data_IF_800386330888
#
_entry.id   IF_800386330888
#
_cell.length_a   1.000
_cell.length_b   1.000
_cell.length_c   1.000
_cell.angle_alpha   90.00
_cell.angle_beta   90.00
_cell.angle_gamma   90.00
#
_symmetry.space_group_name_H-M   'P 1'
#
loop_
_entity.id
_entity.type
_entity.pdbx_description
1 polymer ?
#
# COMPACT_ATOMS: atom_id res chain seq x y z
N UNK A 1 -9.47 7.35 26.89
CA UNK A 1 -8.64 6.71 27.65
C UNK A 1 -7.82 6.63 28.53
N UNK A 2 -7.13 7.61 28.76
CA UNK A 2 -6.11 8.08 30.07
C UNK A 2 -7.29 8.35 30.98
N UNK A 3 -8.85 8.74 31.22
CA UNK A 3 -9.33 9.48 31.92
C UNK A 3 -10.05 8.38 32.65
N UNK A 4 -10.04 6.81 31.88
CA UNK A 4 -10.79 5.65 32.10
C UNK A 4 -9.74 4.48 32.49
N UNK A 5 -8.68 5.03 32.83
CA UNK A 5 -7.12 4.33 32.96
C UNK A 5 -7.11 3.09 31.91
N UNK A 6 -7.64 3.16 30.68
CA UNK A 6 -7.66 1.98 29.48
C UNK A 6 -5.98 2.75 28.73
N UNK A 7 -5.39 3.56 28.94
CA UNK A 7 -4.69 3.81 28.04
C UNK A 7 -3.72 3.00 27.70
N UNK A 8 -2.92 2.76 28.76
CA UNK A 8 -1.80 1.98 28.78
C UNK A 8 -2.02 0.36 28.42
N UNK A 9 -2.95 -0.19 28.64
CA UNK A 9 -3.49 -1.31 27.97
C UNK A 9 -3.87 -1.69 26.63
N UNK A 10 -3.86 0.03 26.00
CA UNK A 10 -4.45 -0.15 24.50
C UNK A 10 -3.45 0.27 23.80
N UNK A 11 -3.71 -0.49 22.37
CA UNK A 11 -3.06 -0.02 20.87
C UNK A 11 -3.99 0.84 20.18
N UNK A 12 -3.47 2.33 20.09
CA UNK A 12 -4.04 2.97 19.45
C UNK A 12 -3.14 3.14 17.49
N UNK A 13 -4.35 2.68 16.72
CA UNK A 13 -3.43 2.78 15.50
C UNK A 13 -4.46 4.29 14.40
N UNK A 14 -3.65 4.91 14.05
CA UNK A 14 -4.33 6.39 13.33
C UNK A 14 -3.96 6.11 11.98
N UNK A 15 -4.40 5.41 10.74
CA UNK A 15 -4.11 5.76 9.08
C UNK A 15 -5.67 6.30 8.41
N UNK A 16 -5.08 6.43 7.11
CA UNK A 16 -6.28 6.63 6.41
C UNK A 16 -6.51 5.62 5.56
N UNK A 17 -7.78 5.19 4.95
CA UNK A 17 -8.46 3.88 3.94
C UNK A 17 -7.39 3.98 2.85
N UNK A 18 -7.18 5.29 2.13
CA UNK A 18 -6.86 5.15 0.32
C UNK A 18 -5.68 7.43 1.13
N UNK A 19 -5.22 7.78 -0.44
CA UNK A 19 -4.71 9.11 -0.35
C UNK A 19 -5.71 9.89 -0.65
N UNK A 20 -5.06 11.15 -0.36
CA UNK A 20 -6.29 12.22 -0.65
C UNK A 20 -6.97 12.38 -2.10
N UNK A 21 -7.58 12.62 -2.03
CA UNK A 21 -9.22 13.25 -2.90
C UNK A 21 -9.10 14.38 -3.70
N UNK A 22 -9.30 14.05 -5.24
CA UNK A 22 -9.33 15.06 -5.66
C UNK A 22 -10.63 15.50 -6.26
N UNK A 23 -11.82 14.54 -5.64
CA UNK A 23 -12.98 14.62 -5.94
C UNK A 23 -14.21 15.79 -4.86
N UNK A 24 -14.95 16.11 -4.99
CA UNK A 24 -15.94 17.16 -3.90
C UNK A 24 -15.40 18.09 -3.16
N UNK A 25 -14.64 18.48 -4.20
CA UNK A 25 -14.10 20.14 -3.60
C UNK A 25 -13.03 20.22 -2.72
N UNK A 26 -11.63 19.12 -2.96
CA UNK A 26 -11.29 19.57 -2.68
C UNK A 26 -9.71 19.55 -3.41
N UNK A 27 -9.10 20.36 -3.43
CA UNK A 27 -7.73 20.48 -4.14
C UNK A 27 -6.85 19.92 -3.37
N UNK A 28 -6.32 18.98 -3.64
CA UNK A 28 -5.11 17.98 -2.81
C UNK A 28 -4.00 18.96 -3.48
N UNK A 29 -3.55 19.60 -4.77
CA UNK A 29 -2.65 19.59 -5.21
C UNK A 29 -2.15 20.99 -4.09
N UNK A 30 -3.05 21.94 -4.39
CA UNK A 30 -2.93 23.41 -3.61
C UNK A 30 -2.82 23.16 -1.77
N UNK A 31 -3.13 22.28 -1.74
CA UNK A 31 -3.24 21.90 -0.01
C UNK A 31 -1.79 20.85 0.00
N UNK A 32 -1.60 20.61 -1.04
CA UNK A 32 0.10 19.91 -0.65
C UNK A 32 -0.80 18.56 -0.35
N UNK A 33 -1.56 17.90 -0.26
CA UNK A 33 -2.28 16.70 0.61
C UNK A 33 -1.62 15.27 0.29
N UNK A 34 -0.86 15.43 -0.53
CA UNK A 34 0.30 13.82 -0.93
C UNK A 34 1.62 14.09 -0.30
N UNK A 35 1.52 15.42 0.03
CA UNK A 35 2.81 15.33 1.26
C UNK A 35 4.29 15.12 -0.27
N UNK A 36 4.77 14.02 -0.83
CA UNK A 36 6.13 13.76 -1.23
C UNK A 36 5.61 12.95 -2.41
N UNK A 37 3.92 12.61 -2.68
CA UNK A 37 3.67 12.00 -3.44
C UNK A 37 2.80 12.76 -4.56
N UNK A 38 2.55 12.59 -5.31
CA UNK A 38 1.36 13.44 -6.63
C UNK A 38 0.01 12.60 -6.60
N UNK A 39 -0.57 13.87 -5.79
CA UNK A 39 -2.35 13.92 -5.56
C UNK A 39 -3.48 14.40 -6.31
N UNK A 40 -2.94 15.22 -7.49
CA UNK A 40 -3.73 15.42 -8.93
C UNK A 40 -4.65 14.32 -9.10
N UNK A 41 -5.65 14.79 -9.52
CA UNK A 41 -6.39 13.71 -10.84
C UNK A 41 -5.61 12.74 -11.75
N UNK A 42 -6.00 11.11 -11.52
CA UNK A 42 -4.65 10.35 -12.16
C UNK A 42 -3.89 10.17 -11.03
N UNK A 43 -3.65 10.60 -9.55
CA UNK A 43 -2.41 10.27 -8.91
C UNK A 43 -2.68 10.18 -7.42
N UNK A 44 -4.19 10.57 -7.09
CA UNK A 44 -4.45 9.98 -5.66
C UNK A 44 -5.57 9.08 -5.52
N UNK A 45 -6.91 9.75 -4.88
CA UNK A 45 -7.90 8.27 -4.09
C UNK A 45 -8.57 7.97 -5.49
N UNK A 46 -8.80 6.49 -5.99
CA UNK A 46 -8.66 6.13 -6.62
C UNK A 46 -8.03 5.26 -7.91
N UNK A 47 -6.77 5.87 -7.68
CA UNK A 47 -4.79 5.24 -8.26
C UNK A 47 -4.50 4.60 -8.04
N UNK A 48 -3.77 3.75 -8.17
CA UNK A 48 -2.82 2.87 -7.91
C UNK A 48 -1.55 3.23 -8.03
N UNK A 49 -1.24 4.76 -8.03
CA UNK A 49 0.16 5.40 -7.70
C UNK A 49 0.34 5.73 -6.48
N UNK A 50 1.58 5.90 -5.77
CA UNK A 50 1.92 6.24 -4.54
C UNK A 50 1.26 6.81 -3.75
N UNK A 51 0.58 8.36 -4.29
CA UNK A 51 -0.49 9.12 -3.73
C UNK A 51 -1.92 9.00 -3.34
N UNK A 52 -1.92 7.76 -4.37
CA UNK A 52 -3.27 6.94 -4.41
C UNK A 52 -3.55 5.77 -3.20
N UNK A 53 -2.13 4.92 -2.86
CA UNK A 53 -2.64 4.10 -2.04
C UNK A 53 -1.26 4.16 -0.62
N UNK A 54 -0.38 4.99 -0.92
CA UNK A 54 0.47 5.05 0.21
C UNK A 54 0.19 6.50 1.45
N UNK A 55 -0.15 5.87 2.64
CA UNK A 55 -0.83 6.39 3.11
C UNK A 55 -0.41 6.54 4.84
N UNK A 56 -0.50 7.55 5.62
CA UNK A 56 0.54 7.66 6.76
C UNK A 56 -0.66 6.34 8.13
N UNK A 57 0.65 6.39 9.07
CA UNK A 57 0.21 5.14 9.70
C UNK A 57 1.14 5.60 11.18
N UNK A 58 0.42 5.74 11.84
CA UNK A 58 0.73 5.89 12.97
C UNK A 58 0.07 4.96 13.95
N UNK A 59 0.80 4.45 15.00
CA UNK A 59 0.73 3.33 15.71
C UNK A 59 1.51 4.15 17.51
N UNK A 60 0.73 3.48 18.47
CA UNK A 60 0.94 3.57 19.60
C UNK A 60 0.50 2.74 20.37
N UNK A 61 1.17 2.06 21.24
CA UNK A 61 1.23 1.31 22.36
C UNK A 61 1.84 1.82 24.02
N UNK A 62 1.61 2.04 24.67
CA UNK A 62 2.32 2.72 26.08
C UNK A 62 2.87 1.51 27.00
N UNK A 63 4.54 1.79 27.00
CA UNK A 63 5.16 0.48 27.50
C UNK A 63 5.66 -0.11 26.64
N UNK A 64 5.51 -0.92 25.55
CA UNK A 64 5.42 -1.33 24.66
C UNK A 64 6.14 -1.16 23.11
N UNK A 65 5.80 0.07 22.64
CA UNK A 65 6.50 0.68 21.40
C UNK A 65 7.02 1.91 21.91
N UNK A 66 8.19 1.51 21.01
CA UNK A 66 9.51 3.37 21.82
C UNK A 66 8.69 3.98 21.04
N UNK A 67 8.35 5.06 22.18
CA UNK A 67 8.14 6.34 21.62
C UNK A 67 8.97 7.00 20.42
N UNK A 68 8.45 8.45 19.34
CA UNK A 68 9.19 8.64 18.37
C UNK A 68 10.45 7.85 17.70
N UNK A 69 9.59 6.92 17.36
CA UNK A 69 10.38 5.61 16.36
C UNK A 69 9.63 6.02 15.00
N UNK A 70 10.59 5.54 14.08
CA UNK A 70 10.25 5.33 12.81
C UNK A 70 10.57 4.16 11.92
N UNK A 71 9.93 3.64 11.05
CA UNK A 71 10.09 2.50 10.31
C UNK A 71 9.86 2.41 8.48
N UNK A 72 11.08 2.16 7.90
CA UNK A 72 10.74 2.05 6.39
C UNK A 72 10.01 1.08 6.14
N UNK A 73 9.24 -0.41 6.92
CA UNK A 73 8.38 -1.50 6.60
C UNK A 73 7.71 -1.10 5.97
N UNK A 74 7.56 -2.45 4.64
CA UNK A 74 6.74 -2.25 3.82
C UNK A 74 5.31 -3.06 4.44
N UNK A 75 3.90 -2.47 4.53
CA UNK A 75 3.06 -3.42 5.13
C UNK A 75 1.36 -2.87 3.89
N UNK A 76 0.65 -3.15 4.35
CA UNK A 76 -1.11 -2.93 3.72
C UNK A 76 -1.81 -3.51 4.82
N UNK A 77 -2.87 -2.69 4.57
CA UNK A 77 -4.33 -3.26 5.00
C UNK A 77 -4.18 -4.95 5.49
N UNK A 78 -4.04 -5.93 4.54
CA UNK A 78 -4.13 -7.23 4.72
C UNK A 78 -3.42 -7.52 6.39
N UNK A 79 -1.73 -6.90 6.43
CA UNK A 79 -1.44 -7.50 7.43
C UNK A 79 -1.78 -6.44 8.96
N UNK A 80 -2.88 -6.00 8.66
CA UNK A 80 -3.70 -5.40 10.02
C UNK A 80 -3.57 -6.93 11.03
N UNK A 81 -4.86 -7.94 10.32
CA UNK A 81 -5.56 -8.87 11.24
C UNK A 81 -4.23 -9.46 11.80
N UNK A 82 -3.40 -9.98 11.19
CA UNK A 82 -2.23 -11.02 11.99
C UNK A 82 -1.17 -10.24 12.62
N UNK A 83 -1.24 -8.86 12.41
CA UNK A 83 -0.62 -7.76 13.83
C UNK A 83 -1.53 -8.01 14.81
N UNK A 84 -3.21 -7.46 14.50
CA UNK A 84 -3.83 -7.72 16.16
C UNK A 84 -3.76 -9.19 16.75
N UNK A 85 -3.93 -10.23 15.68
CA UNK A 85 -3.70 -11.71 16.40
C UNK A 85 -2.65 -11.82 17.15
N UNK A 86 -1.40 -11.42 16.47
CA UNK A 86 -0.42 -11.63 17.44
C UNK A 86 0.06 -10.24 18.53
N UNK A 87 -0.75 -9.42 18.36
CA UNK A 87 -1.23 -8.66 19.76
C UNK A 87 -2.14 -9.15 20.67
N UNK A 88 -3.00 -10.08 20.70
CA UNK A 88 -3.95 -10.65 21.16
C UNK A 88 -3.39 -12.44 21.46
N UNK A 89 -2.11 -12.37 21.32
CA UNK A 89 -1.52 -13.84 21.36
C UNK A 89 -2.83 -14.78 21.19
N UNK A 90 -3.87 -14.99 19.88
CA UNK A 90 -4.46 -15.97 19.40
C UNK A 90 -3.82 -16.21 18.12
N UNK A 91 -4.66 -17.17 17.73
CA UNK A 91 -4.45 -17.86 16.24
C UNK A 91 -4.66 -16.98 14.81
N UNK A 92 -3.91 -16.74 14.13
CA UNK A 92 -4.48 -16.06 13.06
C UNK A 92 -5.23 -16.88 12.24
N UNK A 93 -6.58 -16.27 11.43
CA UNK A 93 -6.98 -17.35 10.00
C UNK A 93 -5.70 -17.10 9.20
N UNK A 94 -5.55 -18.07 7.92
CA UNK A 94 -4.99 -18.14 7.20
C UNK A 94 -5.73 -16.66 6.24
N UNK A 95 -4.22 -16.10 5.78
CA UNK A 95 -4.46 -14.18 5.31
C UNK A 95 -3.13 -14.77 4.37
N UNK A 96 -3.02 -13.69 3.49
CA UNK A 96 -2.07 -13.06 2.69
C UNK A 96 -1.28 -11.81 3.29
N UNK A 97 -1.65 -11.67 4.75
CA UNK A 97 -0.96 -11.00 5.59
C UNK A 97 0.39 -11.35 6.76
N UNK A 98 1.33 -10.25 6.56
CA UNK A 98 2.52 -11.02 7.87
C UNK A 98 2.35 -10.01 9.01
N UNK A 99 2.00 -9.91 9.88
CA UNK A 99 2.25 -9.60 11.04
C UNK A 99 3.66 -8.40 11.19
N UNK A 100 2.86 -7.21 11.23
CA UNK A 100 4.44 -5.96 11.24
C UNK A 100 4.43 -6.02 12.99
N UNK A 101 3.81 -6.48 13.76
CA UNK A 101 4.13 -6.54 15.30
C UNK A 101 5.94 -6.30 15.25
N UNK A 102 6.92 -7.06 15.02
CA UNK A 102 8.00 -7.29 15.26
C UNK A 102 8.47 -5.77 14.99
N UNK A 103 8.01 -4.86 13.84
CA UNK A 103 8.48 -3.60 13.42
C UNK A 103 8.06 -3.10 14.20
N UNK A 104 6.78 -2.79 14.92
CA UNK A 104 6.33 -1.83 15.71
C UNK A 104 6.98 -2.12 16.78
N UNK A 105 7.23 -2.82 17.57
CA UNK A 105 8.13 -3.36 18.68
C UNK A 105 9.55 -2.86 18.64
N UNK A 106 10.07 -2.73 17.83
CA UNK A 106 11.96 -2.49 17.07
C UNK A 106 13.06 -3.81 16.97
N UNK A 107 12.48 -4.76 16.58
CA UNK A 107 12.16 -5.77 16.71
C UNK A 107 13.44 -6.23 14.96
N UNK A 108 13.36 -5.84 13.90
CA UNK A 108 13.69 -6.00 13.09
C UNK A 108 14.38 -6.89 12.51
N UNK A 109 15.33 -7.67 13.37
CA UNK A 109 15.24 -9.18 12.55
C UNK A 109 14.55 -10.41 12.71
N UNK A 110 13.26 -9.87 13.36
CA UNK A 110 12.26 -10.88 12.95
C UNK A 110 11.10 -10.60 12.58
N UNK A 111 11.49 -9.23 11.70
CA UNK A 111 10.33 -8.65 11.00
C UNK A 111 10.28 -9.73 9.92
N UNK A 112 9.27 -10.51 8.81
CA UNK A 112 9.29 -11.06 8.06
C UNK A 112 8.25 -9.70 6.61
N UNK A 113 9.24 -9.79 5.36
CA UNK A 113 9.20 -8.91 4.53
C UNK A 113 7.77 -9.56 3.27
N UNK A 114 7.49 -8.73 2.85
CA UNK A 114 6.46 -9.37 1.52
C UNK A 114 7.21 -9.38 0.45
N UNK A 115 7.51 -10.37 -0.06
CA UNK A 115 8.29 -10.76 -1.63
C UNK A 115 7.48 -9.05 -2.36
N UNK A 116 6.33 -9.17 -2.71
CA UNK A 116 5.84 -7.99 -2.96
C UNK A 116 4.13 -7.59 -2.70
N UNK A 117 3.85 -6.67 -3.08
CA UNK A 117 2.23 -6.08 -2.66
C UNK A 117 1.47 -5.90 -3.94
N UNK A 118 0.40 -6.27 -3.87
CA UNK A 118 -0.60 -6.33 -5.52
C UNK A 118 -2.06 -5.83 -5.28
N UNK A 119 -2.16 -4.71 -6.37
CA UNK A 119 -3.07 -3.67 -5.85
C UNK A 119 -3.93 -3.97 -7.36
N UNK A 120 -5.67 -4.24 -7.34
CA UNK A 120 -6.28 -3.73 -8.58
C UNK A 120 -7.10 -2.92 -7.96
N UNK A 121 -7.57 -1.92 -8.98
CA UNK A 121 -8.86 -1.31 -9.09
C UNK A 121 -9.91 -1.13 -10.16
N UNK A 122 -10.80 -1.81 -10.11
CA UNK A 122 -11.65 -2.35 -11.05
C UNK A 122 -12.67 -1.23 -11.51
N UNK A 123 -11.72 -0.11 -12.12
CA UNK A 123 -12.91 1.14 -12.20
C UNK A 123 -13.27 0.62 -13.68
N UNK A 124 -14.92 1.27 -14.01
CA UNK A 124 -15.84 0.78 -15.16
C UNK A 124 -15.52 1.30 -16.38
N UNK A 125 -14.15 2.11 -16.50
CA UNK A 125 -13.68 2.69 -17.30
C UNK A 125 -12.52 2.32 -17.98
N UNK A 126 -11.12 2.22 -16.70
CA UNK A 126 -10.26 2.35 -17.29
C UNK A 126 -9.68 0.96 -16.85
N UNK A 127 -10.08 0.62 -15.32
CA UNK A 127 -8.88 -0.63 -14.87
C UNK A 127 -7.59 -0.43 -14.70
N UNK A 128 -7.18 -0.93 -13.53
CA UNK A 128 -5.88 -0.46 -12.67
C UNK A 128 -5.40 -1.60 -12.30
N UNK A 129 -3.98 -2.27 -12.73
CA UNK A 129 -3.20 -2.78 -11.51
C UNK A 129 -2.13 -2.02 -11.09
N UNK A 130 -1.63 -2.37 -9.98
CA UNK A 130 -0.06 -1.80 -9.72
C UNK A 130 0.61 -3.18 -8.64
N UNK A 131 1.65 -3.30 -8.88
CA UNK A 131 2.69 -4.46 -8.13
C UNK A 131 4.04 -3.31 -7.35
N UNK A 132 4.13 -4.09 -6.50
CA UNK A 132 5.67 -3.02 -5.54
C UNK A 132 6.25 -4.51 -5.46
N UNK A 133 7.35 -4.47 -5.81
CA UNK A 133 8.80 -5.78 -5.02
C UNK A 133 9.64 -4.52 -4.60
N UNK A 134 10.07 -4.43 -3.84
CA UNK A 134 11.49 -3.51 -2.54
C UNK A 134 10.64 -2.07 -3.63
N UNK A 135 11.96 -1.66 -4.15
CA UNK A 135 11.86 -0.11 -4.99
C UNK A 135 11.13 -0.48 -6.10
N UNK A 136 10.66 -1.63 -7.29
CA UNK A 136 10.16 -1.10 -7.98
C UNK A 136 8.46 -1.58 -8.19
N UNK A 137 8.08 -0.35 -8.80
CA UNK A 137 6.94 -0.57 -9.27
C UNK A 137 6.22 -0.39 -10.26
N UNK A 138 5.56 -1.83 -10.77
CA UNK A 138 4.71 -1.74 -11.89
C UNK A 138 3.22 -1.20 -12.05
N UNK A 139 2.99 -0.92 -12.68
CA UNK A 139 1.61 0.02 -13.05
C UNK A 139 1.30 -0.56 -14.66
N UNK A 140 -0.39 -1.09 -14.67
CA UNK A 140 -0.71 -1.62 -15.93
C UNK A 140 -2.14 0.02 -15.98
N UNK A 141 -2.03 0.89 -16.70
CA UNK A 141 -3.59 1.47 -16.80
C UNK A 141 -4.31 0.88 -17.80
N UNK A 142 -5.64 1.54 -17.71
CA UNK A 142 -6.12 1.73 -19.15
C UNK A 142 -6.70 0.10 -19.77
N UNK A 143 -6.72 -0.93 -18.84
CA UNK A 143 -6.69 -2.48 -19.44
C UNK A 143 -7.88 -2.44 -19.54
N UNK A 144 -9.38 -2.00 -19.67
CA UNK A 144 -10.68 -1.82 -20.24
C UNK A 144 -10.24 -1.50 -21.83
N UNK A 145 -9.59 -1.10 -21.85
CA UNK A 145 -9.07 0.03 -23.36
C UNK A 145 -8.15 -1.17 -24.27
N UNK A 146 -7.90 -1.81 -23.28
CA UNK A 146 -6.96 -2.74 -24.20
C UNK A 146 -5.39 -2.48 -23.95
N UNK A 147 -4.86 -1.69 -22.67
CA UNK A 147 -4.02 -1.84 -22.45
C UNK A 147 -3.10 -2.75 -21.95
N UNK A 148 -2.00 -3.62 -21.55
CA UNK A 148 -1.19 -4.34 -21.06
C UNK A 148 -0.01 -4.16 -21.11
N UNK A 149 0.45 -2.72 -21.56
CA UNK A 149 1.66 -2.39 -21.08
C UNK A 149 2.20 -1.85 -19.87
N UNK A 150 3.12 -2.32 -18.85
CA UNK A 150 2.98 -1.94 -17.87
C UNK A 150 4.36 -0.70 -17.64
N UNK A 151 3.95 -0.04 -17.30
CA UNK A 151 4.71 1.59 -16.62
C UNK A 151 5.75 1.04 -15.61
N UNK A 152 6.89 1.39 -15.18
CA UNK A 152 8.12 0.72 -14.18
C UNK A 152 9.05 2.11 -13.80
N UNK A 153 8.62 1.97 -12.21
CA UNK A 153 9.21 3.35 -11.51
C UNK A 153 9.90 2.66 -10.28
N UNK A 154 11.07 3.51 -10.12
CA UNK A 154 12.08 3.34 -8.79
C UNK A 154 11.95 4.06 -8.14
N UNK A 155 11.24 3.84 -7.00
CA UNK A 155 10.67 4.70 -5.73
C UNK A 155 11.58 5.03 -4.80
N UNK A 156 12.96 4.43 -4.63
CA UNK A 156 14.32 4.70 -4.25
C UNK A 156 14.44 6.54 -4.78
N UNK A 157 14.74 6.72 -6.25
CA UNK A 157 14.85 7.94 -6.89
C UNK A 157 13.83 8.31 -7.20
N UNK A 158 12.59 7.98 -7.80
CA UNK A 158 11.57 8.77 -8.12
C UNK A 158 9.90 8.05 -7.39
N UNK A 159 9.86 8.80 -5.89
CA UNK A 159 8.81 8.71 -5.05
C UNK A 159 7.77 9.43 -5.82
N UNK A 160 7.49 10.40 -7.30
CA UNK A 160 6.60 10.93 -7.51
C UNK A 160 5.92 10.28 -8.82
N UNK A 161 6.68 8.85 -9.29
CA UNK A 161 6.48 8.33 -10.51
C UNK A 161 6.11 8.84 -11.75
N UNK A 162 7.07 10.00 -12.26
CA UNK A 162 7.63 10.72 -13.27
C UNK A 162 8.12 10.27 -14.44
N UNK A 163 9.14 9.06 -13.97
CA UNK A 163 9.98 8.95 -14.97
C UNK A 163 9.79 7.05 -15.14
N UNK A 164 9.19 6.74 -16.31
CA UNK A 164 8.85 5.56 -16.99
C UNK A 164 10.15 4.89 -17.29
N UNK A 165 10.71 3.90 -16.61
CA UNK A 165 12.42 2.98 -16.72
C UNK A 165 11.19 2.06 -17.21
N UNK A 166 11.04 1.52 -17.70
CA UNK A 166 10.30 0.47 -18.22
C UNK A 166 10.84 -0.32 -19.39
N UNK A 167 11.23 0.52 -20.37
CA UNK A 167 12.33 0.05 -21.26
C UNK A 167 14.31 -0.02 -20.94
N UNK A 168 14.42 0.60 -19.72
CA UNK A 168 15.17 0.04 -19.37
C UNK A 168 15.82 -0.67 -18.66
N UNK A 169 14.91 -1.94 -17.84
CA UNK A 169 14.53 -2.86 -17.31
C UNK A 169 13.42 -3.82 -17.32
N UNK A 170 13.56 -4.19 -18.73
CA UNK A 170 12.87 -4.96 -19.25
C UNK A 170 12.90 -6.37 -18.67
N UNK A 171 13.64 -6.86 -17.77
CA UNK A 171 13.76 -8.05 -17.18
C UNK A 171 12.88 -7.90 -15.71
N UNK A 172 13.31 -6.94 -14.98
CA UNK A 172 12.39 -6.37 -14.19
C UNK A 172 11.06 -6.08 -14.41
N UNK A 173 10.35 -5.71 -15.56
CA UNK A 173 9.19 -5.75 -16.24
C UNK A 173 8.49 -7.29 -16.38
N UNK A 174 9.38 -7.95 -17.05
CA UNK A 174 8.91 -9.08 -17.50
C UNK A 174 8.17 -10.12 -15.75
N UNK A 175 9.38 -10.12 -14.96
CA UNK A 175 8.95 -10.61 -13.33
C UNK A 175 8.16 -10.48 -12.82
N UNK A 176 7.94 -8.55 -12.70
CA UNK A 176 6.41 -8.00 -12.21
C UNK A 176 5.38 -8.52 -13.15
N UNK A 177 5.18 -8.57 -14.11
CA UNK A 177 4.64 -9.17 -14.87
C UNK A 177 4.15 -10.61 -14.77
N UNK A 178 4.96 -11.22 -14.66
CA UNK A 178 4.48 -12.89 -13.79
C UNK A 178 4.12 -12.87 -12.46
N UNK A 179 4.17 -12.18 -12.02
CA UNK A 179 4.03 -11.66 -10.31
C UNK A 179 2.32 -11.36 -10.41
N UNK A 180 2.48 -10.19 -11.12
CA UNK A 180 1.09 -9.73 -11.25
C UNK A 180 -0.54 -10.67 -12.09
N UNK A 181 0.24 -11.66 -12.61
CA UNK A 181 -0.51 -12.79 -13.44
C UNK A 181 -0.99 -13.37 -12.38
N UNK A 182 -0.18 -14.00 -11.45
CA UNK A 182 -0.05 -15.23 -10.45
C UNK A 182 -0.91 -14.33 -9.41
N UNK A 183 -1.15 -13.05 -9.03
CA UNK A 183 -1.64 -12.50 -8.20
C UNK A 183 -3.08 -12.44 -8.40
N UNK A 184 -3.28 -12.27 -9.78
CA UNK A 184 -4.57 -12.32 -9.79
C UNK A 184 -5.79 -13.27 -9.51
N UNK A 185 -6.81 -12.80 -9.04
CA UNK A 185 -7.97 -13.55 -8.96
C UNK A 185 -9.03 -13.06 -9.50
N UNK A 186 -9.89 -14.15 -10.33
CA UNK A 186 -11.24 -13.80 -11.27
C UNK A 186 -12.13 -13.29 -10.01
N UNK A 187 -12.67 -11.74 -10.42
CA UNK A 187 -13.71 -11.45 -9.52
C UNK A 187 -15.05 -12.41 -10.06
N UNK A 188 -15.86 -12.57 -8.84
CA UNK A 188 -17.04 -13.56 -9.18
C UNK A 188 -18.06 -12.07 -9.43
N UNK A 189 -17.72 -11.36 -8.84
CA UNK A 189 -19.16 -9.85 -9.82
C UNK A 189 -18.39 -9.93 -11.31
N UNK A 190 -19.03 -10.11 -12.34
CA UNK A 190 -18.78 -9.92 -13.89
C UNK A 190 -17.98 -8.32 -14.36
N UNK A 191 -18.71 -7.81 -13.50
CA UNK A 191 -18.18 -5.68 -13.74
C UNK A 191 -17.33 -5.86 -13.28
N UNK A 192 -16.37 -6.75 -12.44
CA UNK A 192 -15.47 -6.22 -12.09
C UNK A 192 -14.18 -6.82 -12.50
N UNK A 193 -14.37 -7.86 -13.59
CA UNK A 193 -13.60 -8.30 -15.08
C UNK A 193 -13.14 -7.67 -15.87
N UNK A 194 -11.79 -7.35 -15.72
CA UNK A 194 -10.92 -6.63 -16.65
C UNK A 194 -9.68 -7.41 -16.83
#
# INVERSE_FOLDING_TARGET
LKKERLYDNTVVMFTSDNGPTFNGGSDSPWFDSGGPFRSEYGWGKCFVHEGGIRIPAIVTWPGKIKPSTQSDHICGFQDVMPTLADIANIACPETDGISFLPALLGETERQKEHEYLYWEYPDPTIGLKAIRMGKWKGIVNNIRKGNSTMELYDLESDLREEHDVAAEHPDIVRKLTRLMEKSHTEPENPKFRF
#
